data_IF_931688617043
#
_entry.id   IF_931688617043
#
_cell.length_a   1.000
_cell.length_b   1.000
_cell.length_c   1.000
_cell.angle_alpha   90.00
_cell.angle_beta   90.00
_cell.angle_gamma   90.00
#
_symmetry.space_group_name_H-M   'P 1'
#
loop_
_entity.id
_entity.type
_entity.pdbx_description
1 polymer ?
#
# COMPACT_ATOMS: atom_id res chain seq x y z
N UNK A 1 -18.15 -19.51 -4.98
CA UNK A 1 -16.69 -18.72 -5.13
C UNK A 1 -16.88 -17.76 -3.75
N UNK A 2 -16.08 -17.88 -2.78
CA UNK A 2 -16.04 -16.66 -1.40
C UNK A 2 -15.36 -15.09 -2.06
N UNK A 3 -16.50 -13.75 -1.20
CA UNK A 3 -16.51 -12.85 -1.78
C UNK A 3 -15.36 -12.18 -0.65
N UNK A 4 -13.95 -11.22 -1.67
CA UNK A 4 -13.49 -10.17 -0.64
C UNK A 4 -13.79 -9.20 -0.73
N UNK A 5 -13.94 -8.07 -0.19
CA UNK A 5 -14.04 -6.54 0.45
C UNK A 5 -12.63 -6.02 -0.05
N UNK A 6 -12.42 -5.27 -1.08
CA UNK A 6 -10.93 -4.17 -1.04
C UNK A 6 -11.33 -3.03 -1.10
N UNK A 7 -10.94 -2.18 -0.14
CA UNK A 7 -11.45 -1.07 0.08
C UNK A 7 -9.99 -0.24 -0.13
N UNK A 8 -10.27 1.12 -0.98
CA UNK A 8 -9.16 1.45 -1.73
C UNK A 8 -8.72 0.57 -2.66
N UNK A 9 -9.47 0.01 -3.38
CA UNK A 9 -9.26 -1.36 -4.47
C UNK A 9 -8.98 -0.35 -6.26
N UNK A 10 -9.40 0.77 -6.16
CA UNK A 10 -9.16 1.86 -7.60
C UNK A 10 -7.54 2.22 -7.31
N UNK A 11 -7.10 2.27 -6.26
CA UNK A 11 -5.45 2.79 -5.75
C UNK A 11 -4.79 1.96 -6.45
N UNK A 12 -3.16 2.41 -6.60
CA UNK A 12 -2.15 1.63 -6.98
C UNK A 12 -1.82 0.19 -6.54
N UNK A 13 -1.71 -0.43 -4.63
CA UNK A 13 -1.50 -1.44 -3.99
C UNK A 13 -2.67 -2.28 -4.96
N UNK A 14 -4.16 -1.53 -4.03
CA UNK A 14 -5.55 -1.87 -4.22
C UNK A 14 -5.70 -2.60 -5.68
N UNK A 15 -5.58 -1.77 -6.69
CA UNK A 15 -5.45 -2.66 -8.06
C UNK A 15 -4.96 -4.11 -8.31
N UNK A 16 -3.81 -4.37 -7.93
CA UNK A 16 -2.88 -5.11 -7.99
C UNK A 16 -3.76 -6.51 -7.15
N UNK A 17 -4.38 -6.07 -5.84
CA UNK A 17 -4.73 -6.81 -5.02
C UNK A 17 -5.99 -7.53 -5.65
N UNK A 18 -6.65 -6.72 -6.23
CA UNK A 18 -7.70 -6.77 -6.86
C UNK A 18 -7.57 -8.04 -8.45
N UNK A 19 -6.90 -7.76 -9.37
CA UNK A 19 -6.67 -8.62 -10.22
C UNK A 19 -6.07 -9.85 -9.41
N UNK A 20 -5.17 -10.16 -8.08
CA UNK A 20 -4.62 -11.03 -7.59
C UNK A 20 -5.62 -11.90 -7.29
N UNK A 21 -6.93 -11.22 -6.74
CA UNK A 21 -7.68 -12.05 -5.81
C UNK A 21 -8.64 -12.43 -7.34
N UNK A 22 -9.13 -12.02 -8.29
CA UNK A 22 -9.73 -12.51 -9.23
C UNK A 22 -8.97 -13.75 -10.01
N UNK A 23 -7.46 -13.70 -9.96
CA UNK A 23 -7.16 -14.46 -11.12
C UNK A 23 -7.11 -15.92 -9.51
N UNK A 24 -6.96 -15.93 -8.49
CA UNK A 24 -7.01 -17.00 -7.34
C UNK A 24 -8.45 -17.29 -7.07
N UNK A 25 -9.45 -16.93 -7.71
CA UNK A 25 -11.10 -17.15 -7.89
C UNK A 25 -12.33 -16.76 -7.28
N UNK A 26 -11.28 -15.48 -6.72
CA UNK A 26 -12.24 -15.11 -5.45
C UNK A 26 -13.13 -13.74 -6.30
N UNK A 27 -14.29 -13.67 -5.69
CA UNK A 27 -15.02 -12.52 -5.92
C UNK A 27 -15.10 -11.05 -5.50
N UNK A 28 -15.12 -9.93 -6.11
CA UNK A 28 -14.44 -8.81 -5.30
C UNK A 28 -15.51 -7.92 -5.24
N UNK A 29 -15.36 -7.23 -4.19
CA UNK A 29 -16.22 -6.56 -3.85
C UNK A 29 -15.15 -5.00 -3.88
N UNK A 30 -15.25 -3.99 -4.21
CA UNK A 30 -14.32 -2.77 -4.60
C UNK A 30 -14.91 -1.51 -3.71
N UNK A 31 -14.92 -1.24 -2.64
CA UNK A 31 -14.72 0.00 -2.37
C UNK A 31 -13.35 1.42 -2.70
N UNK A 32 -13.98 2.40 -3.16
CA UNK A 32 -13.34 3.25 -3.82
C UNK A 32 -14.29 4.74 -3.79
N UNK A 33 -13.19 6.11 -2.71
CA UNK A 33 -13.97 7.52 -2.99
C UNK A 33 -13.55 8.13 -4.30
N UNK A 34 -12.48 8.04 -5.31
CA UNK A 34 -11.82 8.20 -6.11
C UNK A 34 -11.20 9.69 -5.92
N UNK A 35 -11.25 10.02 -4.99
CA UNK A 35 -10.69 11.08 -4.36
C UNK A 35 -9.46 11.87 -5.06
N UNK A 36 -9.31 13.14 -5.02
CA UNK A 36 -8.65 13.73 -6.16
C UNK A 36 -7.21 14.17 -5.45
N UNK A 37 -6.71 13.37 -4.40
CA UNK A 37 -4.99 13.06 -4.32
C UNK A 37 -4.15 13.09 -5.42
N UNK A 38 -4.67 12.40 -6.08
CA UNK A 38 -3.84 12.25 -7.86
C UNK A 38 -5.04 11.91 -8.71
N UNK A 39 -4.80 12.54 -9.79
CA UNK A 39 -5.65 12.46 -10.67
C UNK A 39 -6.66 10.67 -10.47
N UNK A 40 -8.22 11.30 -10.51
CA UNK A 40 -8.62 10.29 -10.48
C UNK A 40 -9.04 9.32 -11.94
N UNK A 41 -8.56 9.62 -12.77
CA UNK A 41 -8.52 8.93 -14.38
C UNK A 41 -7.83 7.54 -14.22
N UNK A 42 -6.92 8.19 -13.34
CA UNK A 42 -5.40 6.75 -13.38
C UNK A 42 -6.33 5.90 -12.41
N UNK A 43 -7.04 6.02 -11.24
CA UNK A 43 -7.54 5.42 -10.77
C UNK A 43 -9.18 4.80 -11.77
N UNK A 44 -9.56 5.29 -12.03
CA UNK A 44 -10.76 5.06 -13.58
C UNK A 44 -10.16 3.73 -14.48
N UNK A 45 -9.15 3.97 -14.92
CA UNK A 45 -7.93 3.54 -16.04
C UNK A 45 -7.70 1.75 -15.17
N UNK A 46 -7.52 1.76 -13.77
CA UNK A 46 -6.98 0.53 -13.01
C UNK A 46 -8.44 -0.31 -13.11
N UNK A 47 -9.49 0.53 -12.69
CA UNK A 47 -10.28 -0.11 -12.55
C UNK A 47 -11.32 -0.76 -13.99
N UNK A 48 -11.06 -0.02 -15.32
CA UNK A 48 -10.96 -0.68 -16.30
C UNK A 48 -10.18 -2.15 -16.48
N UNK A 49 -9.24 -1.84 -16.12
CA UNK A 49 -8.25 -3.12 -16.03
C UNK A 49 -9.05 -4.48 -15.19
N UNK A 50 -9.23 -3.95 -14.11
CA UNK A 50 -9.56 -5.06 -13.01
C UNK A 50 -10.86 -5.71 -13.47
N UNK A 51 -11.85 -4.53 -14.17
CA UNK A 51 -12.75 -5.13 -15.17
C UNK A 51 -12.56 -6.36 -16.19
N UNK A 52 -11.73 -5.78 -16.58
CA UNK A 52 -11.15 -6.74 -18.00
C UNK A 52 -10.76 -7.96 -17.34
N UNK A 53 -9.95 -7.73 -16.07
CA UNK A 53 -9.51 -9.18 -15.67
C UNK A 53 -10.59 -10.37 -15.15
N UNK A 54 -11.56 -9.52 -14.53
CA UNK A 54 -12.94 -10.25 -13.76
C UNK A 54 -13.65 -10.99 -15.24
N UNK A 55 -13.62 -10.59 -16.25
CA UNK A 55 -14.19 -10.93 -17.30
C UNK A 55 -12.91 -12.39 -17.98
N UNK A 56 -11.87 -11.88 -17.61
CA UNK A 56 -11.13 -13.39 -18.41
C UNK A 56 -11.39 -14.06 -17.42
N UNK A 57 -11.56 -14.02 -16.60
CA UNK A 57 -11.83 -15.73 -15.55
C UNK A 57 -13.18 -15.36 -15.09
N UNK A 58 -14.07 -15.02 -15.77
CA UNK A 58 -15.75 -15.05 -15.57
C UNK A 58 -16.18 -15.20 -13.84
N UNK A 59 -15.61 -14.33 -12.82
CA UNK A 59 -15.50 -13.98 -11.95
C UNK A 59 -16.46 -12.97 -11.77
N UNK A 60 -17.22 -12.91 -10.44
CA UNK A 60 -18.16 -11.73 -10.39
C UNK A 60 -17.44 -10.30 -9.83
N UNK A 61 -17.70 -9.19 -10.36
CA UNK A 61 -16.76 -8.19 -9.76
C UNK A 61 -17.97 -7.16 -9.32
N UNK A 62 -17.29 -5.75 -8.13
CA UNK A 62 -18.60 -4.82 -7.84
C UNK A 62 -17.79 -3.90 -7.67
N UNK A 63 -18.14 -3.11 -8.06
CA UNK A 63 -17.20 -1.09 -7.55
C UNK A 63 -18.40 -0.67 -6.81
N UNK A 64 -18.16 0.01 -5.50
CA UNK A 64 -18.52 1.00 -4.90
C UNK A 64 -18.40 2.06 -4.99
N UNK A 65 -18.70 3.40 -5.53
CA UNK A 65 -18.10 4.69 -5.39
C UNK A 65 -18.42 5.19 -4.04
N UNK A 66 -17.51 5.10 -2.95
CA UNK A 66 -18.11 5.23 -1.55
C UNK A 66 -16.78 5.33 -0.68
N UNK A 67 -17.31 6.72 0.65
CA UNK A 67 -16.06 7.05 0.87
C UNK A 67 -16.63 6.14 2.36
N UNK A 68 -14.84 5.66 3.23
CA UNK A 68 -15.40 4.30 3.84
C UNK A 68 -15.97 5.25 5.18
N UNK A 69 -16.06 6.58 5.31
CA UNK A 69 -16.68 7.89 6.92
C UNK A 69 -17.62 7.78 6.55
N UNK A 70 -18.85 7.37 5.63
CA UNK A 70 -19.89 7.34 5.08
C UNK A 70 -20.32 6.02 5.57
N UNK A 71 -21.24 5.61 7.09
CA UNK A 71 -21.72 4.83 7.39
C UNK A 71 -22.76 4.01 6.90
N UNK A 72 -23.74 5.06 5.89
CA UNK A 72 -24.90 4.65 5.50
C UNK A 72 -24.44 3.83 3.59
N UNK A 73 -23.66 4.71 3.34
CA UNK A 73 -22.52 4.06 1.92
C UNK A 73 -22.01 2.20 2.72
N UNK A 74 -21.57 2.63 3.61
CA UNK A 74 -21.08 1.02 4.15
C UNK A 74 -21.41 0.17 4.06
N UNK A 75 -22.69 0.67 5.36
CA UNK A 75 -24.02 -0.60 5.39
C UNK A 75 -23.97 -1.59 3.86
N UNK A 76 -24.78 -0.04 3.44
CA UNK A 76 -25.28 -1.17 1.89
C UNK A 76 -24.00 -1.93 1.24
N UNK A 77 -22.42 -1.83 1.29
CA UNK A 77 -21.94 -2.38 1.01
C UNK A 77 -21.78 -3.79 1.38
N UNK A 78 -21.73 -3.85 2.78
CA UNK A 78 -21.66 -4.92 3.50
C UNK A 78 -23.12 -5.34 3.60
N UNK A 79 -24.47 -5.12 3.07
CA UNK A 79 -25.29 -5.88 3.20
C UNK A 79 -25.57 -6.33 1.58
N UNK A 80 -24.86 -5.83 0.40
CA UNK A 80 -25.39 -6.10 -0.83
C UNK A 80 -24.36 -7.79 -1.09
N UNK A 81 -23.36 -7.83 -0.61
CA UNK A 81 -22.43 -9.46 -0.58
C UNK A 81 -22.47 -10.29 0.37
N UNK A 82 -22.17 -10.77 0.01
CA UNK A 82 -21.49 -12.24 1.46
C UNK A 82 -20.10 -12.12 1.49
N UNK A 83 -19.59 -11.30 2.25
CA UNK A 83 -17.99 -10.77 1.98
C UNK A 83 -17.59 -11.94 3.72
N UNK A 84 -16.48 -12.57 2.76
CA UNK A 84 -15.92 -13.32 3.79
C UNK A 84 -14.75 -13.02 4.54
N UNK A 85 -14.15 -12.12 3.82
CA UNK A 85 -12.77 -11.17 4.38
C UNK A 85 -13.03 -9.59 3.97
N UNK A 86 -12.07 -8.67 4.02
CA UNK A 86 -11.45 -7.59 3.83
C UNK A 86 -10.63 -7.29 4.03
N UNK A 87 -9.61 -6.65 3.22
CA UNK A 87 -8.59 -6.10 2.84
C UNK A 87 -8.98 -4.93 2.73
N UNK A 88 -8.17 -3.88 4.02
CA UNK A 88 -8.42 -2.59 4.18
C UNK A 88 -7.29 -1.91 3.91
N UNK A 89 -7.03 -1.39 2.14
CA UNK A 89 -5.93 -0.51 2.05
C UNK A 89 -6.54 1.35 1.61
N UNK A 90 -7.72 1.62 1.78
CA UNK A 90 -8.10 2.96 1.56
C UNK A 90 -7.60 3.45 3.07
N UNK A 91 -6.94 5.19 2.69
CA UNK A 91 -6.31 5.30 3.44
C UNK A 91 -5.82 6.54 3.06
N UNK A 92 -6.15 8.10 3.63
CA UNK A 92 -4.95 9.09 3.52
C UNK A 92 -3.56 8.41 3.31
N UNK A 93 -2.69 8.40 2.64
CA UNK A 93 -1.36 8.40 2.38
C UNK A 93 -0.45 9.50 2.53
N UNK A 94 1.11 9.32 2.63
CA UNK A 94 1.78 10.25 2.47
C UNK A 94 2.39 10.66 4.01
N UNK A 95 3.65 11.04 4.47
CA UNK A 95 3.69 11.48 5.70
C UNK A 95 3.71 13.04 5.33
N UNK A 96 4.11 13.50 4.27
CA UNK A 96 4.26 15.60 4.20
C UNK A 96 2.95 15.91 4.32
N UNK A 97 2.09 15.17 3.60
CA UNK A 97 0.97 15.83 3.27
C UNK A 97 -0.12 16.05 4.53
N UNK A 98 0.27 14.45 5.46
CA UNK A 98 -0.20 14.41 6.50
C UNK A 98 -0.11 15.70 7.99
N UNK A 99 0.90 15.91 7.79
CA UNK A 99 1.90 17.69 8.50
C UNK A 99 0.73 18.74 8.03
N UNK A 100 -0.03 18.79 6.82
CA UNK A 100 -0.46 19.97 6.15
C UNK A 100 -1.97 19.68 6.90
N UNK A 101 -2.65 18.10 6.37
CA UNK A 101 -3.82 18.52 6.81
C UNK A 101 -4.09 17.01 7.79
N UNK A 102 -3.78 17.46 9.07
CA UNK A 102 -3.87 16.19 10.00
C UNK A 102 -5.06 15.84 10.40
N UNK A 103 -5.86 16.46 10.51
CA UNK A 103 -7.44 16.39 10.73
C UNK A 103 -8.42 15.73 10.04
N UNK A 104 -7.78 15.84 8.38
CA UNK A 104 -7.87 14.81 7.24
C UNK A 104 -7.96 12.80 7.50
N UNK A 105 -6.52 13.35 7.97
CA UNK A 105 -5.61 12.11 8.34
C UNK A 105 -6.47 11.41 9.13
N UNK A 106 -6.60 11.72 10.33
CA UNK A 106 -7.46 11.62 11.56
C UNK A 106 -9.28 10.80 11.21
N UNK A 107 -9.74 11.66 10.59
CA UNK A 107 -11.21 11.45 10.21
C UNK A 107 -11.34 10.01 8.97
N UNK A 108 -9.91 10.17 8.19
CA UNK A 108 -10.29 9.01 6.92
C UNK A 108 -9.68 7.79 7.70
N UNK A 109 -8.49 7.75 8.60
CA UNK A 109 -7.68 6.33 8.68
C UNK A 109 -8.34 5.93 9.78
N UNK A 110 -8.88 6.99 11.02
CA UNK A 110 -8.83 6.64 12.36
C UNK A 110 -10.25 6.12 12.10
N UNK A 111 -11.41 7.15 11.74
CA UNK A 111 -12.50 6.90 11.86
C UNK A 111 -13.28 6.08 10.66
N UNK A 112 -12.68 6.30 9.69
CA UNK A 112 -13.27 5.10 8.32
C UNK A 112 -12.73 3.85 8.51
N UNK A 113 -11.41 3.80 9.54
CA UNK A 113 -11.64 2.17 9.71
C UNK A 113 -12.26 1.89 11.06
N UNK A 114 -12.39 2.56 11.91
CA UNK A 114 -13.53 1.92 12.97
C UNK A 114 -15.01 1.92 12.38
N UNK A 115 -15.14 2.47 11.40
CA UNK A 115 -16.90 2.29 10.41
C UNK A 115 -16.55 1.02 9.78
N UNK A 116 -15.16 0.40 9.17
CA UNK A 116 -14.88 -0.98 8.28
C UNK A 116 -15.29 -1.37 9.69
N UNK A 117 -14.56 -1.22 10.76
CA UNK A 117 -14.57 -2.87 12.12
C UNK A 117 -15.72 -2.92 12.03
N UNK A 118 -16.25 -1.72 12.71
CA UNK A 118 -17.96 -1.81 13.28
C UNK A 118 -19.01 -3.04 12.19
N UNK A 119 -18.84 -2.48 11.08
CA UNK A 119 -19.98 -3.14 10.25
C UNK A 119 -19.57 -4.54 9.80
N UNK A 120 -17.92 -5.01 9.99
CA UNK A 120 -17.58 -6.31 10.07
C UNK A 120 -18.09 -6.75 11.19
N UNK A 121 -18.08 -6.21 12.60
CA UNK A 121 -18.76 -6.22 13.55
C UNK A 121 -20.02 -6.76 13.65
N UNK A 122 -20.80 -6.12 12.97
CA UNK A 122 -22.45 -6.31 12.57
C UNK A 122 -22.50 -7.53 11.99
N UNK A 123 -22.04 -7.09 10.53
CA UNK A 123 -22.58 -8.40 9.64
C UNK A 123 -21.50 -9.97 9.70
N UNK A 124 -20.83 -10.14 11.21
CA UNK A 124 -20.16 -10.76 11.22
C UNK A 124 -19.08 -11.60 10.84
N UNK A 125 -18.16 -10.53 9.89
CA UNK A 125 -17.07 -10.72 9.24
C UNK A 125 -15.71 -11.09 10.28
N UNK A 126 -15.29 -11.87 10.11
CA UNK A 126 -13.72 -12.53 10.77
C UNK A 126 -12.53 -12.21 10.41
N UNK A 127 -12.23 -12.10 8.87
CA UNK A 127 -11.44 -12.20 8.49
C UNK A 127 -10.66 -10.69 8.14
N UNK A 128 -10.08 -9.96 8.91
CA UNK A 128 -9.07 -8.65 8.31
C UNK A 128 -7.55 -8.77 7.57
N UNK A 129 -6.91 -8.03 6.79
CA UNK A 129 -5.69 -7.52 6.01
C UNK A 129 -5.64 -6.08 6.79
N UNK A 130 -4.88 -4.99 7.44
CA UNK A 130 -5.14 -3.85 7.58
C UNK A 130 -3.93 -3.66 7.17
N UNK A 131 -3.72 -2.58 6.17
CA UNK A 131 -2.50 -1.63 5.48
C UNK A 131 -2.08 -0.74 7.20
N UNK A 132 -1.02 -1.16 7.31
CA UNK A 132 -0.38 -0.04 8.41
C UNK A 132 1.30 0.12 7.46
N UNK A 133 1.92 0.81 8.03
CA UNK A 133 3.25 1.16 7.29
C UNK A 133 4.45 1.03 7.98
N UNK A 134 5.44 1.28 7.52
CA UNK A 134 6.88 1.37 8.00
C UNK A 134 7.43 2.57 8.62
N UNK A 135 6.46 3.87 8.32
CA UNK A 135 5.89 5.20 8.82
C UNK A 135 5.95 4.89 10.57
N UNK A 136 5.47 4.22 10.90
CA UNK A 136 5.09 3.85 12.34
C UNK A 136 6.48 3.69 13.38
N UNK A 137 7.72 2.96 12.41
CA UNK A 137 8.83 3.00 13.69
C UNK A 137 9.75 4.38 14.14
N UNK A 138 9.32 5.51 13.21
CA UNK A 138 9.45 6.86 13.11
C UNK A 138 11.09 6.67 13.06
N UNK A 139 11.91 7.77 13.92
CA UNK A 139 13.24 7.41 13.75
C UNK A 139 14.11 6.75 14.55
N UNK A 140 13.36 5.69 14.68
CA UNK A 140 14.71 4.21 15.17
C UNK A 140 15.76 4.58 14.75
N UNK A 141 16.90 4.96 15.61
CA UNK A 141 18.13 4.07 15.72
C UNK A 141 18.57 2.21 14.98
N UNK A 142 17.66 2.02 16.03
CA UNK A 142 17.39 0.68 15.29
C UNK A 142 17.63 0.30 14.27
N UNK A 143 18.21 -0.84 13.13
CA UNK A 143 18.03 -1.31 12.10
C UNK A 143 18.35 -2.83 11.75
N UNK A 144 17.81 -3.51 11.21
CA UNK A 144 17.00 -3.78 10.62
C UNK A 144 15.03 -3.15 11.52
N UNK A 145 14.42 -2.73 11.09
CA UNK A 145 12.97 -2.63 12.17
C UNK A 145 12.59 -3.84 12.18
N UNK A 146 12.23 -4.45 13.69
CA UNK A 146 11.63 -5.22 14.29
C UNK A 146 10.26 -5.12 14.12
N UNK A 147 9.16 -6.21 14.26
CA UNK A 147 7.92 -5.82 14.53
C UNK A 147 7.64 -5.68 16.18
N UNK A 148 8.81 -6.37 17.01
CA UNK A 148 8.55 -6.10 18.75
C UNK A 148 9.42 -4.83 18.47
N UNK A 149 9.82 -4.10 17.86
CA UNK A 149 10.23 -2.81 18.45
C UNK A 149 8.88 -2.01 18.92
N UNK A 150 9.41 -0.90 19.88
CA UNK A 150 8.65 0.06 20.39
C UNK A 150 7.88 0.88 19.47
N UNK A 151 7.17 1.17 19.18
CA UNK A 151 6.80 2.11 17.47
C UNK A 151 6.09 3.37 18.42
N UNK A 152 5.97 3.93 19.84
CA UNK A 152 5.18 5.08 20.40
C UNK A 152 5.58 6.09 20.08
N UNK A 153 6.49 6.70 19.24
CA UNK A 153 6.97 7.98 18.85
C UNK A 153 6.58 7.98 17.69
N UNK A 154 5.58 8.43 16.88
CA UNK A 154 5.35 8.41 15.49
C UNK A 154 6.18 9.92 15.13
N UNK A 155 6.72 10.00 14.02
CA UNK A 155 7.06 11.31 13.80
C UNK A 155 6.05 12.19 12.60
N UNK A 156 4.58 11.58 12.47
CA UNK A 156 3.66 12.41 11.54
C UNK A 156 2.10 11.86 11.87
N UNK A 157 1.87 13.07 11.31
CA UNK A 157 0.21 12.38 11.56
C UNK A 157 -0.39 11.58 11.15
N UNK A 158 0.18 10.94 9.96
CA UNK A 158 0.42 9.88 8.70
C UNK A 158 0.69 8.53 9.93
N UNK A 159 1.71 8.39 10.40
CA UNK A 159 2.61 7.51 11.08
C UNK A 159 1.33 7.08 12.81
N UNK A 160 0.73 8.45 13.22
CA UNK A 160 0.21 7.89 14.41
C UNK A 160 -1.14 7.62 14.13
N UNK A 161 -1.85 7.61 12.66
CA UNK A 161 -3.03 6.79 12.66
C UNK A 161 -2.65 5.80 12.01
N UNK A 162 -1.42 4.88 11.62
CA UNK A 162 -1.27 3.55 11.02
C UNK A 162 -1.10 3.10 12.52
N UNK A 163 -0.26 3.82 13.35
CA UNK A 163 -0.15 2.85 14.95
C UNK A 163 -1.61 3.04 15.45
N UNK A 164 -2.39 3.81 15.37
CA UNK A 164 -3.48 4.05 15.90
C UNK A 164 -4.41 2.39 15.30
N UNK A 165 -4.62 2.63 14.03
CA UNK A 165 -4.98 1.66 13.34
C UNK A 165 -4.42 0.16 13.66
N UNK A 166 -3.49 -0.11 14.01
CA UNK A 166 -3.13 -1.84 14.60
C UNK A 166 -3.61 -1.71 15.92
N UNK A 167 -3.40 -0.71 17.25
CA UNK A 167 -4.19 -0.84 18.27
C UNK A 167 -5.97 -0.71 18.36
N UNK A 168 -6.45 -0.20 17.12
CA UNK A 168 -7.76 -0.37 17.13
C UNK A 168 -7.99 -1.85 16.20
N UNK A 169 -7.30 -2.27 15.54
CA UNK A 169 -7.26 -3.73 15.19
C UNK A 169 -6.90 -4.68 16.30
N UNK A 170 -6.12 -4.55 16.66
CA UNK A 170 -5.78 -5.36 18.04
C UNK A 170 -7.23 -5.26 19.13
N UNK A 171 -8.23 -4.31 19.43
CA UNK A 171 -8.78 -4.06 20.24
C UNK A 171 -10.33 -4.83 19.61
N UNK A 172 -10.55 -4.77 18.32
CA UNK A 172 -11.55 -5.92 17.91
C UNK A 172 -11.16 -6.76 18.09
N UNK A 173 -9.76 -7.56 17.48
CA UNK A 173 -9.66 -9.54 17.91
C UNK A 173 -10.31 -9.36 18.78
N UNK A 174 -9.46 -8.82 20.26
CA UNK A 174 -9.93 -9.28 21.53
C UNK A 174 -11.06 -9.10 21.83
N UNK A 175 -12.23 -8.57 21.32
CA UNK A 175 -13.41 -8.09 21.63
C UNK A 175 -14.58 -8.94 21.16
N UNK A 176 -14.27 -9.02 19.95
CA UNK A 176 -15.12 -9.53 18.76
C UNK A 176 -14.18 -11.08 18.42
N UNK A 177 -13.31 -11.45 18.08
CA UNK A 177 -12.60 -12.32 17.09
C UNK A 177 -12.67 -12.25 16.16
N UNK A 178 -12.02 -11.02 15.29
CA UNK A 178 -12.11 -10.72 14.12
C UNK A 178 -10.47 -11.47 13.74
N UNK A 179 -10.17 -12.56 13.08
CA UNK A 179 -9.04 -12.69 12.39
C UNK A 179 -7.77 -11.34 12.17
N UNK A 180 -6.59 -10.87 12.53
CA UNK A 180 -6.31 -9.91 11.90
C UNK A 180 -4.50 -9.84 11.35
N UNK A 181 -4.50 -9.27 10.23
CA UNK A 181 -3.09 -9.48 9.59
C UNK A 181 -2.83 -7.60 9.44
N UNK A 182 -1.95 -7.01 10.46
CA UNK A 182 -1.93 -5.55 10.13
C UNK A 182 -0.50 -6.00 9.31
N UNK A 183 -0.23 -5.34 8.38
CA UNK A 183 0.78 -5.54 7.25
C UNK A 183 1.47 -4.32 7.32
N UNK A 184 3.06 -4.18 7.49
CA UNK A 184 3.15 -2.74 7.86
C UNK A 184 4.27 -2.74 6.24
N UNK A 185 3.92 -1.87 5.53
CA UNK A 185 4.50 -1.86 4.47
C UNK A 185 5.59 -1.00 4.09
N UNK A 186 6.56 -1.50 3.22
CA UNK A 186 7.77 -0.53 3.33
C UNK A 186 7.47 0.34 2.31
N UNK A 187 8.42 0.78 1.39
CA UNK A 187 8.32 1.45 0.04
C UNK A 187 8.13 0.53 -1.25
N UNK A 188 6.69 0.54 -1.21
CA UNK A 188 6.11 -0.10 -2.43
C UNK A 188 6.72 0.29 -3.61
N UNK A 189 6.64 -0.42 -4.80
CA UNK A 189 6.93 0.34 -6.25
C UNK A 189 6.39 -0.67 -7.24
N UNK A 190 6.27 -0.04 -8.16
CA UNK A 190 5.97 -0.96 -9.38
C UNK A 190 4.83 0.16 -10.54
N UNK A 191 4.12 -1.20 -11.28
CA UNK A 191 3.01 -0.83 -12.40
C UNK A 191 1.96 0.28 -11.65
N UNK A 192 1.71 1.20 -12.27
CA UNK A 192 0.37 2.23 -11.76
C UNK A 192 0.63 2.74 -10.36
N UNK A 193 1.74 2.56 -9.60
CA UNK A 193 2.74 3.58 -8.49
C UNK A 193 2.27 4.95 -8.60
N UNK A 194 1.76 5.46 -7.80
CA UNK A 194 1.26 7.11 -7.54
C UNK A 194 1.82 8.29 -8.11
N UNK A 195 1.58 9.22 -8.88
CA UNK A 195 2.90 10.14 -9.42
C UNK A 195 3.43 11.07 -8.31
N UNK A 196 3.19 10.86 -7.17
CA UNK A 196 3.68 11.72 -6.29
C UNK A 196 5.32 10.78 -5.31
N UNK A 197 5.25 9.90 -6.20
CA UNK A 197 6.35 8.86 -5.23
C UNK A 197 7.85 8.93 -6.42
N UNK A 198 8.58 8.56 -5.41
CA UNK A 198 9.81 9.27 -6.19
C UNK A 198 10.17 8.24 -7.43
N UNK A 199 9.96 7.12 -7.29
CA UNK A 199 10.64 6.30 -8.79
C UNK A 199 9.75 6.97 -9.92
N UNK A 200 8.45 7.30 -9.56
CA UNK A 200 7.59 7.31 -10.68
C UNK A 200 7.86 8.66 -11.04
N UNK A 201 7.79 9.58 -9.93
CA UNK A 201 7.94 11.28 -10.05
C UNK A 201 9.38 10.97 -11.03
N UNK A 202 10.59 10.44 -10.91
CA UNK A 202 11.95 10.27 -11.31
C UNK A 202 11.66 10.16 -12.67
N UNK A 203 11.25 9.17 -13.17
CA UNK A 203 10.75 8.55 -14.76
C UNK A 203 10.15 9.96 -15.37
N UNK A 204 9.16 9.94 -14.59
CA UNK A 204 8.50 11.48 -15.54
C UNK A 204 9.57 12.31 -15.88
N UNK A 205 10.13 12.88 -14.82
CA UNK A 205 11.23 14.07 -15.12
C UNK A 205 12.38 13.69 -15.86
N UNK A 206 12.77 12.41 -16.27
CA UNK A 206 14.16 11.85 -16.88
C UNK A 206 13.50 11.84 -18.43
N UNK A 207 12.48 11.79 -18.78
CA UNK A 207 11.36 11.69 -20.19
C UNK A 207 10.91 12.92 -20.52
N UNK A 208 10.77 14.15 -19.86
CA UNK A 208 10.64 15.12 -19.98
C UNK A 208 11.81 15.89 -19.37
N UNK A 209 13.51 15.26 -19.49
CA UNK A 209 14.29 16.47 -19.55
C UNK A 209 14.23 17.28 -18.61
N UNK A 210 13.60 17.45 -17.68
CA UNK A 210 13.66 18.11 -16.64
C UNK A 210 14.24 17.74 -14.99
N UNK A 211 15.00 18.58 -14.26
CA UNK A 211 15.68 18.83 -13.23
C UNK A 211 14.61 17.45 -11.89
N UNK A 212 15.91 16.57 -11.89
CA UNK A 212 15.40 15.67 -10.42
C UNK A 212 15.61 16.55 -9.07
N UNK A 213 15.05 16.52 -8.36
CA UNK A 213 15.52 17.18 -6.94
C UNK A 213 16.04 16.25 -6.16
N UNK A 214 16.98 16.65 -5.98
CA UNK A 214 18.16 15.37 -4.77
C UNK A 214 18.66 15.69 -4.16
N UNK A 215 18.23 15.10 -2.93
CA UNK A 215 18.08 15.49 -1.32
C UNK A 215 19.35 15.35 -0.87
N UNK A 216 19.98 16.21 -0.01
CA UNK A 216 21.58 15.71 0.35
C UNK A 216 22.36 15.33 0.09
N UNK A 217 22.83 14.88 0.16
CA UNK A 217 24.44 13.74 -0.67
C UNK A 217 23.57 12.53 -1.68
N UNK A 218 22.50 12.11 -1.26
CA UNK A 218 22.28 10.92 -1.87
C UNK A 218 22.21 9.47 -1.22
N UNK A 219 23.30 9.78 -0.14
CA UNK A 219 23.05 8.35 1.02
C UNK A 219 21.58 8.22 1.53
N UNK A 220 20.55 9.05 1.67
CA UNK A 220 19.75 8.21 2.27
C UNK A 220 18.97 7.00 2.08
N UNK A 221 18.57 5.70 2.23
CA UNK A 221 18.27 4.49 2.22
C UNK A 221 16.53 4.28 2.57
N UNK A 222 16.64 3.70 1.62
CA UNK A 222 15.10 3.06 1.57
C UNK A 222 15.02 1.25 1.18
N UNK A 223 14.31 0.84 2.20
CA UNK A 223 13.68 -0.58 1.57
C UNK A 223 12.76 -0.74 0.55
N UNK A 224 12.93 -0.76 -0.69
CA UNK A 224 11.68 -1.04 -1.59
C UNK A 224 11.11 -2.23 -2.10
N UNK A 225 10.05 -2.31 -1.99
CA UNK A 225 9.68 -3.45 -2.10
C UNK A 225 8.67 -3.32 -3.43
N UNK A 226 9.41 -4.61 -4.43
CA UNK A 226 8.18 -4.33 -5.96
C UNK A 226 7.14 -4.89 -5.75
N UNK A 227 6.02 -4.66 -6.12
CA UNK A 227 4.46 -4.34 -5.95
C UNK A 227 3.83 -6.16 -5.97
N UNK A 228 4.74 -6.99 -6.91
CA UNK A 228 4.46 -8.52 -6.85
C UNK A 228 4.49 -9.22 -5.47
N UNK A 229 5.50 -8.89 -4.73
CA UNK A 229 6.02 -9.46 -3.80
C UNK A 229 5.69 -8.83 -2.34
N UNK A 230 4.83 -7.47 -2.55
CA UNK A 230 3.84 -6.80 -1.38
C UNK A 230 2.71 -7.73 -1.94
N UNK A 231 2.54 -8.42 -2.91
CA UNK A 231 0.80 -8.74 -3.34
C UNK A 231 1.22 -10.69 -2.89
N UNK A 232 2.56 -10.95 -2.80
CA UNK A 232 2.65 -12.43 -2.25
C UNK A 232 2.25 -12.37 -0.89
N UNK A 233 3.15 -10.99 -0.42
CA UNK A 233 2.95 -11.09 1.34
C UNK A 233 1.10 -10.76 1.70
N UNK A 234 0.54 -9.93 1.04
CA UNK A 234 -1.11 -9.63 1.57
C UNK A 234 -1.89 -11.38 0.86
N UNK A 235 -1.30 -11.95 0.12
CA UNK A 235 -2.09 -13.15 0.20
C UNK A 235 -1.83 -14.27 0.85
N UNK A 236 -0.57 -14.60 1.24
CA UNK A 236 -0.14 -15.32 2.63
C UNK A 236 -0.91 -15.08 3.68
N UNK A 237 -0.73 -13.62 3.88
CA UNK A 237 -1.43 -12.74 4.81
C UNK A 237 -3.14 -13.39 4.79
N UNK A 238 -3.69 -12.70 3.89
CA UNK A 238 -5.14 -13.40 3.74
C UNK A 238 -5.28 -14.95 4.10
N UNK A 239 -4.04 -16.26 3.46
CA UNK A 239 -4.21 -17.34 3.95
C UNK A 239 -4.64 -17.40 5.44
N UNK A 240 -3.39 -16.93 5.65
CA UNK A 240 -3.13 -16.92 7.58
C UNK A 240 -4.44 -16.37 8.25
N UNK A 241 -5.00 -15.67 7.90
CA UNK A 241 -6.30 -14.93 8.55
C UNK A 241 -7.26 -16.13 8.15
N UNK A 242 -7.41 -16.88 7.70
CA UNK A 242 -8.19 -18.29 7.20
C UNK A 242 -8.03 -18.69 8.55
N UNK A 243 -8.17 -18.91 9.43
CA UNK A 243 -7.81 -20.30 10.43
C UNK A 243 -9.27 -19.88 11.12
N UNK A 244 -9.59 -21.36 11.84
CA UNK A 244 -10.44 -21.66 12.59
C UNK A 244 -9.88 -21.26 14.12
N UNK A 245 -8.45 -20.72 14.17
CA UNK A 245 -7.87 -20.06 15.68
C UNK A 245 -7.80 -18.63 15.62
N UNK A 246 -8.04 -17.84 17.09
CA UNK A 246 -7.93 -17.06 16.63
C UNK A 246 -6.65 -16.32 16.80
N UNK A 247 -6.64 -15.29 15.47
CA UNK A 247 -4.97 -15.13 15.37
C UNK A 247 -5.36 -13.10 15.46
N UNK A 248 -4.38 -13.04 15.46
CA UNK A 248 -3.47 -11.55 15.68
C UNK A 248 -2.15 -11.41 15.57
N UNK A 249 -1.64 -10.84 14.41
CA UNK A 249 -0.23 -10.58 14.14
C UNK A 249 0.08 -9.32 13.27
N UNK A 250 1.26 -8.43 14.03
CA UNK A 250 1.72 -7.84 12.77
C UNK A 250 3.03 -8.41 11.74
N UNK A 251 2.84 -7.76 10.51
CA UNK A 251 4.33 -8.14 9.84
C UNK A 251 4.57 -7.44 9.00
N UNK A 252 5.87 -7.36 8.82
CA UNK A 252 6.66 -6.22 8.21
C UNK A 252 6.33 -6.96 6.29
N UNK A 253 6.22 -6.43 5.50
CA UNK A 253 6.18 -6.51 4.02
C UNK A 253 7.64 -5.72 3.54
N UNK A 254 8.51 -6.08 3.14
CA UNK A 254 9.56 -5.00 2.83
C UNK A 254 10.94 -6.08 2.06
N UNK A 255 11.95 -5.64 1.29
CA UNK A 255 12.56 -6.74 0.76
C UNK A 255 13.76 -6.95 1.41
N UNK A 256 13.49 -6.27 2.55
CA UNK A 256 15.19 -6.84 3.55
C UNK A 256 16.70 -6.21 3.01
N UNK A 257 16.27 -4.87 2.14
CA UNK A 257 17.82 -4.53 1.36
C UNK A 257 17.54 -3.24 1.02
N UNK A 258 18.32 -2.50 0.89
CA UNK A 258 18.41 -0.72 1.43
C UNK A 258 18.29 -0.44 0.07
N UNK A 259 17.99 0.67 -0.72
CA UNK A 259 18.24 1.46 -2.04
C UNK A 259 18.81 2.81 -1.46
N UNK A 260 19.93 3.29 -1.47
CA UNK A 260 20.00 4.74 -1.67
C UNK A 260 19.65 5.48 -2.63
N UNK A 261 19.28 6.81 -2.58
CA UNK A 261 18.90 8.01 -3.46
C UNK A 261 19.40 7.70 -4.84
N UNK A 262 21.04 7.79 -4.57
CA UNK A 262 22.20 7.55 -5.72
C UNK A 262 21.71 6.57 -6.73
N UNK A 263 21.67 5.50 -5.82
CA UNK A 263 21.54 3.73 -6.43
C UNK A 263 20.29 3.84 -7.01
N UNK A 264 19.17 4.83 -6.65
CA UNK A 264 17.39 4.87 -7.05
C UNK A 264 17.68 5.52 -8.78
N UNK A 265 18.61 6.30 -8.53
CA UNK A 265 18.57 7.30 -10.03
C UNK A 265 19.54 6.47 -10.69
N UNK A 266 20.23 5.79 -10.72
CA UNK A 266 21.51 5.13 -11.51
C UNK A 266 20.91 4.22 -11.75
N UNK A 267 19.67 3.42 -11.13
CA UNK A 267 19.03 2.39 -11.89
C UNK A 267 17.96 2.99 -13.01
N UNK A 268 16.91 4.08 -12.68
CA UNK A 268 16.48 4.71 -13.52
C UNK A 268 17.19 4.73 -14.80
N UNK A 269 18.32 6.05 -14.48
CA UNK A 269 19.45 6.30 -15.76
C UNK A 269 19.21 4.86 -16.55
N UNK A 270 19.92 3.79 -16.19
CA UNK A 270 20.30 2.15 -16.95
C UNK A 270 19.02 2.24 -17.66
N UNK A 271 18.68 1.86 -17.04
CA UNK A 271 16.97 1.23 -17.74
C UNK A 271 16.06 2.14 -18.44
N UNK A 272 16.08 3.35 -18.04
CA UNK A 272 15.83 4.96 -19.41
C UNK A 272 16.71 4.85 -20.36
N UNK A 273 18.01 4.48 -20.34
CA UNK A 273 19.05 5.07 -21.32
C UNK A 273 19.25 6.58 -21.49
N UNK A 274 18.78 7.19 -20.44
CA UNK A 274 18.75 8.46 -20.25
C UNK A 274 19.23 9.37 -18.95
N UNK A 275 20.22 10.61 -19.16
CA UNK A 275 20.78 11.03 -17.82
C UNK A 275 19.94 11.35 -16.77
N UNK A 276 20.18 11.76 -15.92
CA UNK A 276 19.16 13.20 -15.04
C UNK A 276 20.05 14.16 -14.80
N UNK A 277 19.33 15.13 -14.80
CA UNK A 277 19.63 16.92 -14.45
C UNK A 277 19.43 16.57 -12.99
N UNK A 278 20.34 16.61 -11.81
CA UNK A 278 20.36 16.78 -10.33
C UNK A 278 19.92 18.22 -10.65
N UNK A 279 19.29 18.57 -9.82
CA UNK A 279 18.83 19.80 -8.68
C UNK A 279 19.24 19.01 -7.20
N UNK A 280 19.92 20.09 -6.88
CA UNK A 280 20.68 19.45 -5.22
C UNK A 280 19.52 20.44 -4.17
N UNK A 281 19.40 19.93 -3.33
CA UNK A 281 18.25 20.32 -2.56
C UNK A 281 19.68 19.64 -0.96
N UNK A 282 18.95 20.47 0.20
CA UNK A 282 19.23 20.44 1.73
C UNK A 282 17.99 18.88 1.71
N UNK A 283 18.85 18.40 3.07
CA UNK A 283 17.82 17.37 3.18
C UNK A 283 16.33 18.03 4.00
N UNK A 284 15.63 17.20 4.14
CA UNK A 284 13.94 17.72 4.23
C UNK A 284 13.76 17.60 6.01
N UNK A 285 12.70 18.02 6.32
CA UNK A 285 12.28 17.91 8.04
C UNK A 285 11.79 16.74 7.73
N UNK A 286 11.23 15.78 9.22
CA UNK A 286 10.52 14.67 8.50
C UNK A 286 11.01 13.06 7.63
N UNK A 287 11.93 13.24 7.16
CA UNK A 287 13.09 12.72 6.29
C UNK A 287 13.61 11.48 7.26
N UNK A 288 13.22 10.69 6.93
CA UNK A 288 14.09 9.51 8.08
C UNK A 288 15.44 9.17 7.20
N UNK A 289 16.63 8.79 7.99
CA UNK A 289 17.91 8.18 7.26
C UNK A 289 18.11 7.35 6.62
N UNK A 290 17.11 5.95 7.06
CA UNK A 290 16.98 4.92 6.55
C UNK A 290 15.61 3.98 6.87
N UNK A 291 15.09 3.20 5.72
CA UNK A 291 14.07 2.07 6.49
C UNK A 291 14.57 0.61 5.88
N UNK A 292 14.62 0.18 6.88
CA UNK A 292 15.29 -1.03 6.35
C UNK A 292 14.49 -2.80 7.10
N UNK A 293 13.59 -3.29 6.55
CA UNK A 293 12.73 -4.44 6.78
C UNK A 293 13.47 -5.61 7.97
N UNK A 294 13.03 -5.50 8.99
CA UNK A 294 13.38 -7.37 9.44
C UNK A 294 12.02 -7.89 9.18
N UNK A 295 12.14 -9.01 7.66
CA UNK A 295 11.03 -9.97 7.31
C UNK A 295 11.04 -10.81 8.08
N UNK A 296 11.91 -11.72 8.97
CA UNK A 296 11.93 -13.05 10.08
C UNK A 296 10.86 -13.53 10.14
N UNK A 297 10.05 -12.54 10.74
CA UNK A 297 8.87 -12.90 11.44
C UNK A 297 7.79 -13.48 9.89
N UNK A 298 7.66 -12.85 8.79
CA UNK A 298 7.06 -12.68 7.99
C UNK A 298 7.55 -14.36 7.17
N UNK A 299 8.73 -14.33 6.82
CA UNK A 299 9.19 -15.49 6.42
C UNK A 299 9.13 -17.05 7.26
N UNK A 300 8.92 -16.68 8.01
CA UNK A 300 9.07 -17.86 9.23
C UNK A 300 7.29 -18.15 9.08
N UNK A 301 6.44 -17.13 9.34
CA UNK A 301 5.27 -17.36 9.34
C UNK A 301 4.55 -17.76 8.78
N UNK A 302 4.37 -16.56 7.57
CA UNK A 302 3.50 -16.32 5.95
C UNK A 302 4.28 -17.13 5.00
N UNK A 303 5.45 -17.53 5.26
CA UNK A 303 6.40 -18.41 4.53
C UNK A 303 6.66 -16.75 2.97
N UNK A 304 6.69 -15.76 2.90
CA UNK A 304 6.74 -14.54 2.72
C UNK A 304 8.25 -14.64 1.86
N UNK A 305 8.83 -14.42 0.96
CA UNK A 305 10.01 -14.26 0.44
C UNK A 305 9.83 -13.36 -0.93
N UNK A 306 10.55 -12.14 -0.96
CA UNK A 306 10.63 -11.33 -1.92
C UNK A 306 11.66 -11.85 -3.29
N UNK A 307 11.42 -11.69 -4.40
CA UNK A 307 12.19 -12.45 -5.29
C UNK A 307 12.30 -11.17 -6.51
N UNK A 308 11.79 -10.35 -6.66
CA UNK A 308 12.13 -9.05 -7.39
C UNK A 308 13.33 -7.90 -7.28
N UNK A 309 14.23 -8.14 -7.81
CA UNK A 309 15.65 -7.17 -7.35
C UNK A 309 15.44 -5.75 -7.78
N UNK A 310 15.74 -5.05 -6.59
CA UNK A 310 15.48 -3.39 -7.20
C UNK A 310 15.79 -3.03 -8.48
N UNK A 311 16.75 -3.53 -9.38
CA UNK A 311 17.02 -3.15 -10.93
C UNK A 311 16.11 -3.85 -11.61
N UNK A 312 15.85 -5.14 -11.77
CA UNK A 312 14.63 -5.65 -12.22
C UNK A 312 13.50 -5.09 -11.74
N UNK A 313 13.19 -4.94 -10.84
CA UNK A 313 11.67 -4.08 -10.48
C UNK A 313 11.73 -2.51 -11.57
N UNK A 314 12.56 -1.77 -11.39
CA UNK A 314 13.11 -0.62 -12.25
C UNK A 314 12.78 -0.81 -13.50
N UNK A 315 13.25 -1.79 -14.01
CA UNK A 315 13.52 -2.10 -15.47
C UNK A 315 11.54 -2.48 -15.79
N UNK A 316 11.34 -3.32 -15.31
CA UNK A 316 9.86 -3.77 -15.03
C UNK A 316 8.60 -2.30 -15.47
N UNK A 317 8.91 -1.49 -14.19
CA UNK A 317 8.23 -0.81 -13.76
C UNK A 317 8.34 0.54 -15.18
N UNK A 318 9.59 0.35 -16.10
CA UNK A 318 9.92 1.25 -16.81
C UNK A 318 9.45 1.00 -18.40
N UNK A 319 9.74 -0.69 -18.39
CA UNK A 319 8.39 -0.91 -19.77
C UNK A 319 6.76 -0.75 -19.62
N UNK A 320 6.62 -1.00 -18.56
CA UNK A 320 5.27 -0.55 -18.09
C UNK A 320 4.88 1.27 -18.12
N UNK A 321 5.69 2.00 -17.90
CA UNK A 321 5.49 3.27 -18.06
C UNK A 321 5.83 3.90 -19.55
N UNK A 322 6.79 2.80 -20.44
CA UNK A 322 6.63 3.58 -21.69
C UNK A 322 5.30 3.24 -22.41
N UNK A 323 4.96 1.74 -22.14
CA UNK A 323 3.60 1.68 -22.83
C UNK A 323 2.44 2.35 -22.37
N UNK A 324 2.06 2.43 -21.20
CA UNK A 324 0.75 3.34 -20.94
C UNK A 324 0.97 4.52 -20.47
N UNK A 325 1.85 5.20 -19.46
CA UNK A 325 2.08 6.29 -18.75
C UNK A 325 2.16 7.60 -19.52
N UNK A 326 3.53 7.05 -20.55
CA UNK A 326 4.15 8.24 -21.37
C UNK A 326 3.37 8.22 -22.86
N UNK A 327 3.24 7.45 -22.96
CA UNK A 327 2.15 7.11 -24.48
C UNK A 327 0.77 7.64 -24.20
N UNK A 328 0.23 7.98 -23.45
CA UNK A 328 -1.31 8.39 -22.93
C UNK A 328 -1.28 9.91 -22.65
N UNK A 329 0.11 10.72 -22.74
CA UNK A 329 0.15 12.07 -22.58
C UNK A 329 -0.42 12.32 -20.84
N UNK A 330 -0.42 11.14 -20.10
CA UNK A 330 -0.90 11.14 -18.56
C UNK A 330 0.37 11.69 -17.94
N UNK A 331 1.00 12.80 -18.23
CA UNK A 331 2.20 12.98 -17.85
C UNK A 331 2.31 15.05 -17.82
#
# INVERSE_FOLDING_TARGET
>A
MEWVLVTGGAGFIGSHVCESLLSCGYNVGIVDNFNDYYSPALKRENITDIKAAAATHSIELVLYEADIRNTKSIDYVFKDRPYEAVIHLAACAGVRPSIENAPLYIDVNINGTVNILEHMRKYQIRKLLFASSSSVYGNSDKTPFDEDDPVDRPISPYAATKKAGELICHTYHHLYDINVACLRFFTVYGPRQRPDLAIRKFAELLYAARPIPFYGDGSARRDYTYVTDTLDGILKALAWVDSAESRFDIFNLGESQTVSLSEMVFALESATGKKALLQKFPIQPGDVTATYADIGKAKCILGYEPKVSFEKGVQLFIEWFRTRAYKNNVV
#
